data_IF_607799211141
#
_entry.id   IF_607799211141
#
_cell.length_a   1.000
_cell.length_b   1.000
_cell.length_c   1.000
_cell.angle_alpha   90.00
_cell.angle_beta   90.00
_cell.angle_gamma   90.00
#
_symmetry.space_group_name_H-M   'P 1'
#
loop_
_entity.id
_entity.type
_entity.pdbx_description
1 polymer ?
#
# COMPACT_ATOMS: atom_id res chain seq x y z
N UNK A 1 33.30 -33.21 -30.81
CA UNK A 1 32.80 -33.29 -31.77
C UNK A 1 33.06 -34.69 -32.68
N UNK A 2 31.91 -35.37 -32.47
CA UNK A 2 32.14 -36.30 -33.88
C UNK A 2 31.12 -36.17 -35.19
N UNK A 3 32.22 -36.39 -35.94
CA UNK A 3 31.69 -36.29 -37.58
C UNK A 3 30.67 -37.18 -37.79
N UNK A 4 29.84 -36.53 -38.15
CA UNK A 4 28.99 -37.71 -39.15
C UNK A 4 29.42 -38.39 -40.13
N UNK A 5 29.98 -39.53 -40.50
CA UNK A 5 30.55 -39.99 -41.79
C UNK A 5 29.11 -40.39 -42.20
N UNK A 6 29.06 -39.79 -43.43
CA UNK A 6 27.77 -40.61 -44.16
C UNK A 6 28.33 -40.28 -45.74
N UNK A 7 28.24 -41.21 -46.37
CA UNK A 7 28.41 -41.46 -47.74
C UNK A 7 28.16 -40.51 -49.05
N UNK A 8 26.89 -40.14 -48.70
CA UNK A 8 25.93 -39.26 -49.44
C UNK A 8 25.68 -37.89 -49.03
N UNK A 9 26.75 -37.33 -47.70
CA UNK A 9 26.21 -36.13 -47.24
C UNK A 9 27.65 -35.19 -47.45
N UNK A 10 28.09 -34.32 -48.17
CA UNK A 10 29.08 -33.51 -48.00
C UNK A 10 27.95 -32.32 -47.30
N UNK A 11 29.07 -31.91 -45.87
CA UNK A 11 28.57 -30.92 -45.34
C UNK A 11 29.63 -29.72 -44.77
N UNK A 12 29.80 -28.74 -44.64
CA UNK A 12 30.67 -27.65 -44.40
C UNK A 12 30.34 -27.09 -43.19
N UNK A 13 31.15 -27.31 -41.83
CA UNK A 13 31.36 -26.78 -41.03
C UNK A 13 31.98 -25.59 -40.92
N UNK A 14 30.61 -24.62 -40.84
CA UNK A 14 31.68 -23.27 -40.94
C UNK A 14 31.35 -22.85 -39.56
N UNK A 15 32.48 -21.73 -38.96
CA UNK A 15 32.54 -21.96 -37.13
C UNK A 15 31.17 -21.80 -36.76
N UNK A 16 31.02 -22.44 -35.97
CA UNK A 16 29.49 -22.27 -35.23
C UNK A 16 29.91 -21.42 -33.89
N UNK A 17 29.97 -20.29 -33.73
CA UNK A 17 29.52 -19.73 -32.71
C UNK A 17 28.11 -19.83 -31.63
N UNK A 18 28.16 -21.02 -30.79
CA UNK A 18 26.98 -20.74 -29.65
C UNK A 18 26.90 -19.88 -28.71
N UNK A 19 26.25 -18.60 -28.44
CA UNK A 19 26.40 -18.22 -27.42
C UNK A 19 24.66 -18.56 -26.61
N UNK A 20 25.19 -18.77 -25.55
CA UNK A 20 24.55 -18.74 -24.38
C UNK A 20 24.38 -17.57 -23.77
N UNK A 21 23.38 -16.78 -23.39
CA UNK A 21 22.75 -15.76 -22.69
C UNK A 21 23.03 -16.51 -21.39
N UNK A 22 23.58 -16.06 -20.56
CA UNK A 22 23.75 -15.88 -19.04
C UNK A 22 22.71 -14.73 -18.47
N UNK A 23 22.18 -14.81 -17.59
CA UNK A 23 21.14 -13.80 -16.91
C UNK A 23 21.51 -14.29 -15.63
N UNK A 24 21.17 -13.54 -14.52
CA UNK A 24 21.22 -13.31 -13.01
C UNK A 24 19.59 -13.48 -12.80
N UNK A 25 19.41 -14.46 -12.25
CA UNK A 25 17.66 -14.17 -11.63
C UNK A 25 18.27 -13.66 -9.85
N UNK A 26 16.48 -13.42 -9.48
CA UNK A 26 16.78 -12.74 -8.68
C UNK A 26 15.36 -12.92 -8.05
N UNK A 27 14.90 -13.14 -6.60
CA UNK A 27 13.57 -13.39 -6.38
C UNK A 27 13.44 -12.27 -5.52
N UNK A 28 12.47 -11.33 -5.40
CA UNK A 28 11.81 -10.01 -4.71
C UNK A 28 10.39 -10.31 -3.59
N UNK A 29 10.81 -9.82 -2.65
CA UNK A 29 9.54 -9.80 -2.15
C UNK A 29 8.43 -8.39 -2.43
N UNK A 30 7.05 -8.60 -2.59
CA UNK A 30 6.01 -7.88 -3.12
C UNK A 30 5.86 -6.62 -1.97
N UNK A 31 6.18 -5.71 -1.78
CA UNK A 31 5.75 -4.57 -0.94
C UNK A 31 5.18 -3.25 -0.95
N UNK A 32 4.55 -2.38 0.04
CA UNK A 32 3.72 -1.13 -0.59
C UNK A 32 3.92 -0.51 1.27
N UNK A 33 3.63 0.79 0.77
CA UNK A 33 3.99 2.02 1.93
C UNK A 33 2.28 2.25 2.45
N UNK A 34 1.99 2.10 3.40
CA UNK A 34 1.11 2.82 3.82
C UNK A 34 0.96 4.74 4.03
N UNK A 35 0.40 5.50 3.95
CA UNK A 35 0.19 6.44 4.08
C UNK A 35 -1.08 7.28 4.78
N UNK A 36 -0.95 8.63 5.65
CA UNK A 36 -1.88 9.32 6.09
C UNK A 36 -2.58 7.77 7.06
N UNK A 37 -1.38 7.39 8.16
CA UNK A 37 -1.34 6.41 8.91
C UNK A 37 -1.26 7.46 10.70
N UNK A 38 -2.30 7.71 11.75
CA UNK A 38 -1.86 8.27 12.22
C UNK A 38 -1.04 7.43 13.56
N UNK A 39 -0.31 8.24 14.74
CA UNK A 39 0.98 7.87 15.38
C UNK A 39 0.43 6.70 16.09
N UNK A 40 -0.61 6.43 16.70
CA UNK A 40 -1.26 5.53 17.37
C UNK A 40 -1.75 4.26 16.21
N UNK A 41 -2.12 4.24 15.78
CA UNK A 41 -2.25 3.22 14.77
C UNK A 41 -1.59 2.26 14.99
N UNK A 42 -2.08 0.82 15.14
CA UNK A 42 -1.82 -0.07 14.74
C UNK A 42 -1.89 -1.02 13.44
N UNK A 43 -1.14 -0.38 13.01
CA UNK A 43 -0.61 -0.36 11.22
C UNK A 43 -0.38 -2.02 11.36
N UNK A 44 0.57 -2.74 12.14
CA UNK A 44 0.81 -4.51 12.29
C UNK A 44 -0.49 -5.30 12.08
N UNK A 45 -1.57 -4.83 12.94
CA UNK A 45 -2.84 -5.57 12.84
C UNK A 45 -3.47 -5.16 11.20
N UNK A 46 -3.68 -4.06 10.74
CA UNK A 46 -4.14 -3.55 9.63
C UNK A 46 -3.19 -4.50 8.56
N UNK A 47 -1.96 -4.63 8.50
CA UNK A 47 -1.21 -5.44 7.40
C UNK A 47 -1.09 -6.51 7.83
N UNK A 48 -2.08 -7.70 8.35
CA UNK A 48 -2.31 -8.07 9.06
C UNK A 48 -3.95 -9.21 7.91
N UNK A 49 -4.38 -8.60 8.32
CA UNK A 49 -6.05 -8.44 7.49
C UNK A 49 -5.58 -8.00 5.86
N UNK A 50 -4.61 -7.05 5.44
CA UNK A 50 -4.03 -6.91 3.98
C UNK A 50 -3.79 -8.19 3.05
N UNK A 51 -4.77 -8.73 2.27
CA UNK A 51 -3.76 -10.04 1.85
C UNK A 51 -3.36 -9.54 0.21
N UNK A 52 -2.39 -9.83 -0.23
CA UNK A 52 -1.97 -9.74 -1.80
C UNK A 52 -2.28 -11.12 -2.14
N UNK A 53 -2.36 -10.96 -3.51
CA UNK A 53 -2.64 -12.05 -4.59
C UNK A 53 -1.41 -12.93 -4.48
N UNK A 54 0.07 -12.38 -4.51
CA UNK A 54 1.23 -12.50 -4.84
C UNK A 54 2.21 -12.06 -3.53
N UNK A 55 2.85 -12.76 -3.53
CA UNK A 55 4.22 -12.29 -2.34
C UNK A 55 5.17 -11.95 -2.72
N UNK A 56 5.50 -12.54 -3.74
CA UNK A 56 7.11 -12.44 -4.59
C UNK A 56 6.89 -12.10 -6.46
N UNK A 57 8.16 -11.51 -6.54
CA UNK A 57 8.59 -11.54 -8.13
C UNK A 57 9.49 -11.97 -8.37
N UNK A 58 9.83 -12.73 -9.92
CA UNK A 58 10.92 -13.28 -9.62
C UNK A 58 11.70 -12.49 -10.84
N UNK A 59 12.88 -11.94 -10.80
CA UNK A 59 13.48 -10.88 -12.00
C UNK A 59 14.44 -11.74 -12.77
N UNK A 60 14.62 -11.12 -13.99
CA UNK A 60 16.32 -11.85 -14.40
C UNK A 60 16.63 -10.64 -14.68
N UNK A 61 17.86 -10.54 -14.72
CA UNK A 61 18.81 -9.60 -16.31
C UNK A 61 20.28 -10.17 -16.20
N UNK A 62 20.77 -9.26 -17.21
CA UNK A 62 22.04 -9.38 -18.04
C UNK A 62 22.72 -8.93 -17.35
N UNK A 63 22.28 -7.83 -17.00
CA UNK A 63 23.72 -7.14 -15.81
C UNK A 63 24.03 -7.32 -14.51
N UNK A 64 25.54 -7.82 -14.60
CA UNK A 64 26.34 -8.52 -13.62
C UNK A 64 26.57 -7.36 -12.49
N UNK A 65 26.15 -5.71 -12.66
CA UNK A 65 26.61 -4.94 -12.11
C UNK A 65 25.38 -4.36 -11.14
N UNK A 66 24.30 -4.59 -11.49
CA UNK A 66 23.20 -4.23 -10.80
C UNK A 66 23.24 -4.32 -9.76
N UNK A 67 23.08 -3.74 -8.38
CA UNK A 67 22.80 -3.59 -7.05
C UNK A 67 21.54 -4.47 -6.77
N UNK A 68 21.44 -5.57 -6.18
CA UNK A 68 21.06 -6.35 -5.91
C UNK A 68 19.51 -6.05 -4.76
N UNK A 69 18.19 -5.64 -5.57
CA UNK A 69 16.87 -5.36 -5.24
C UNK A 69 16.39 -6.23 -4.06
N UNK A 70 16.70 -5.26 -2.85
CA UNK A 70 15.79 -6.11 -1.78
C UNK A 70 14.14 -6.45 -1.65
N UNK A 71 13.51 -5.77 -1.88
CA UNK A 71 11.75 -5.74 -2.28
C UNK A 71 11.28 -5.08 -3.50
N UNK A 72 10.38 -5.69 -4.13
CA UNK A 72 9.53 -4.68 -5.27
C UNK A 72 8.63 -3.86 -4.89
N UNK A 73 8.00 -2.64 -5.12
CA UNK A 73 7.45 -1.98 -4.20
C UNK A 73 6.01 -1.67 -5.19
N UNK A 74 5.41 -1.45 -5.23
CA UNK A 74 3.38 -1.85 -5.59
C UNK A 74 3.22 -0.10 -5.40
N UNK A 75 4.14 0.56 -4.39
CA UNK A 75 3.54 1.99 -4.72
C UNK A 75 2.97 2.26 -3.10
N UNK A 76 2.05 3.14 -2.63
CA UNK A 76 1.73 3.82 -1.25
C UNK A 76 0.33 3.76 -1.73
N UNK A 77 -0.45 3.40 -0.49
CA UNK A 77 -1.84 3.23 -0.14
C UNK A 77 -2.45 3.87 0.81
N UNK A 78 -3.14 4.61 0.73
CA UNK A 78 -3.38 5.63 1.70
C UNK A 78 -4.23 4.73 3.09
N UNK A 79 -4.45 5.15 3.82
CA UNK A 79 -5.12 4.49 5.04
C UNK A 79 -7.13 5.13 4.82
N UNK A 80 -7.24 6.37 4.33
CA UNK A 80 -8.46 6.78 4.23
C UNK A 80 -8.59 5.85 2.82
N UNK A 81 -8.42 5.15 1.91
CA UNK A 81 -9.04 4.99 0.74
C UNK A 81 -9.34 2.82 1.08
N UNK A 82 -8.94 2.40 2.36
CA UNK A 82 -9.22 1.22 2.88
C UNK A 82 -10.25 1.33 3.83
N UNK A 83 -11.49 0.23 3.13
CA UNK A 83 -12.41 0.11 3.85
C UNK A 83 -13.21 -1.00 3.74
N UNK A 84 -14.04 -1.50 4.08
CA UNK A 84 -14.53 -2.56 3.89
C UNK A 84 -15.34 -2.93 2.05
N UNK A 85 -14.28 -4.25 1.49
CA UNK A 85 -14.65 -4.22 0.30
C UNK A 85 -13.06 -3.78 -0.36
N UNK A 86 -12.37 -3.45 0.33
CA UNK A 86 -11.49 -2.61 -0.41
C UNK A 86 -10.37 -3.95 -0.96
N UNK A 87 -10.24 -3.48 -2.08
CA UNK A 87 -10.06 -5.10 -3.55
C UNK A 87 -9.43 -3.78 -4.88
N UNK A 88 -7.92 -3.89 -4.83
CA UNK A 88 -7.17 -2.48 -5.66
C UNK A 88 -6.51 -4.07 -6.63
N UNK A 89 -6.16 -3.62 -7.57
CA UNK A 89 -5.35 -3.87 -8.61
C UNK A 89 -3.86 -3.33 -8.56
N UNK A 90 -2.60 -3.50 -8.27
CA UNK A 90 -1.67 -2.96 -8.76
C UNK A 90 -0.98 -3.23 -9.86
N UNK A 91 -0.42 -2.45 -11.16
CA UNK A 91 0.71 -3.16 -12.07
C UNK A 91 1.76 -2.87 -12.04
N UNK A 92 2.17 -4.10 -12.15
CA UNK A 92 4.19 -4.20 -12.18
C UNK A 92 4.75 -3.94 -12.94
N UNK A 93 5.06 -2.54 -12.85
CA UNK A 93 6.05 -1.64 -13.70
C UNK A 93 7.52 -2.58 -13.76
N UNK A 94 8.02 -2.88 -14.60
CA UNK A 94 8.93 -3.98 -14.99
C UNK A 94 10.36 -2.77 -15.05
N UNK A 95 11.35 -2.73 -14.69
CA UNK A 95 12.22 -1.55 -14.96
C UNK A 95 12.60 -2.39 -16.59
N UNK A 96 13.16 -1.67 -17.58
CA UNK A 96 13.58 -1.95 -19.41
C UNK A 96 14.77 -3.06 -19.26
N UNK A 97 15.47 -2.85 -18.22
CA UNK A 97 16.86 -4.09 -18.02
C UNK A 97 16.62 -5.25 -17.17
N UNK A 98 15.21 -5.46 -16.43
CA UNK A 98 14.71 -6.73 -16.06
C UNK A 98 13.79 -7.78 -17.21
N UNK A 99 13.83 -8.49 -17.09
CA UNK A 99 12.70 -9.68 -17.50
C UNK A 99 12.03 -9.99 -16.54
N UNK A 100 11.08 -10.26 -16.58
CA UNK A 100 9.41 -11.09 -15.19
C UNK A 100 9.84 -12.37 -15.74
N UNK A 101 10.07 -13.23 -15.10
CA UNK A 101 10.33 -14.69 -15.01
C UNK A 101 8.97 -15.38 -14.44
N UNK A 102 8.55 -14.42 -13.54
CA UNK A 102 7.36 -15.20 -12.65
C UNK A 102 5.98 -15.03 -13.69
N UNK A 103 5.91 -14.11 -14.75
CA UNK A 103 4.45 -14.19 -15.46
C UNK A 103 3.41 -13.25 -14.87
N UNK A 104 4.24 -13.06 -13.57
CA UNK A 104 2.87 -11.48 -12.85
C UNK A 104 3.22 -10.49 -13.11
N UNK A 105 1.97 -10.30 -13.57
CA UNK A 105 1.96 -8.53 -14.58
C UNK A 105 1.26 -7.57 -13.27
N UNK A 106 0.52 -8.07 -12.45
CA UNK A 106 -0.55 -7.06 -11.23
C UNK A 106 -0.61 -7.93 -10.17
N UNK A 107 -1.02 -7.43 -8.96
CA UNK A 107 -1.03 -7.45 -7.56
C UNK A 107 -2.72 -7.08 -7.54
N UNK A 108 -2.92 -7.84 -6.48
CA UNK A 108 -4.09 -7.33 -6.12
C UNK A 108 -3.89 -7.58 -4.74
N UNK A 109 -4.59 -6.29 -4.10
CA UNK A 109 -4.09 -5.74 -2.33
C UNK A 109 -5.87 -6.21 -2.03
N UNK A 110 -6.28 -6.82 -1.27
CA UNK A 110 -7.88 -6.98 -0.45
C UNK A 110 -7.61 -6.85 0.56
N UNK A 111 -8.50 -6.45 1.91
CA UNK A 111 -8.89 -6.44 2.92
C UNK A 111 -9.56 -7.41 2.91
N UNK A 112 -9.25 -8.69 3.99
CA UNK A 112 -9.71 -9.16 4.99
C UNK A 112 -10.78 -8.80 6.28
N UNK A 113 -12.27 -8.48 5.66
CA UNK A 113 -13.12 -7.95 6.75
C UNK A 113 -13.69 -8.69 7.13
N UNK A 114 -13.80 -10.55 6.90
CA UNK A 114 -14.36 -11.06 7.85
C UNK A 114 -14.57 -11.23 9.23
N UNK A 115 -14.10 -10.27 10.29
CA UNK A 115 -14.14 -9.87 11.40
C UNK A 115 -14.46 -8.29 11.84
N UNK A 116 -14.36 -7.83 10.68
CA UNK A 116 -14.68 -6.36 11.05
C UNK A 116 -16.02 -5.87 10.77
N UNK A 117 -16.65 -5.13 10.90
CA UNK A 117 -17.70 -4.33 10.67
C UNK A 117 -17.82 -2.67 10.69
N UNK A 118 -18.47 -1.82 10.26
CA UNK A 118 -18.72 -0.43 10.06
C UNK A 118 -19.85 -0.19 11.03
N UNK A 119 -19.22 1.21 11.24
CA UNK A 119 -20.34 1.82 12.34
C UNK A 119 -20.25 2.99 12.14
N UNK A 120 -21.42 3.67 12.08
CA UNK A 120 -21.83 4.78 12.31
C UNK A 120 -21.92 5.95 13.29
N UNK A 121 -21.16 7.09 13.83
CA UNK A 121 -21.50 7.36 15.47
C UNK A 121 -21.78 8.88 14.67
N UNK A 122 -23.02 9.68 15.27
CA UNK A 122 -23.08 10.76 15.58
C UNK A 122 -22.51 11.17 16.69
N UNK A 123 -21.45 12.24 16.81
CA UNK A 123 -20.13 12.52 17.68
C UNK A 123 -20.76 14.13 17.69
N UNK A 124 -21.09 14.62 19.01
CA UNK A 124 -21.72 15.87 19.43
C UNK A 124 -20.30 16.40 20.37
N UNK A 125 -19.77 15.50 21.14
CA UNK A 125 -18.54 16.16 21.56
C UNK A 125 -17.32 16.66 21.12
N UNK A 126 -17.28 17.92 20.70
CA UNK A 126 -16.10 18.65 19.53
C UNK A 126 -15.16 19.45 20.25
N UNK A 127 -14.03 19.59 20.60
CA UNK A 127 -13.43 20.27 21.71
C UNK A 127 -12.35 20.60 20.44
N UNK A 128 -12.01 22.14 21.35
CA UNK A 128 -10.76 22.65 20.19
C UNK A 128 -9.55 22.77 20.91
N UNK A 129 -8.30 22.22 20.96
CA UNK A 129 -7.06 22.46 21.21
C UNK A 129 -6.55 23.26 20.14
N UNK A 130 -5.43 23.79 21.12
CA UNK A 130 -4.49 24.81 20.61
C UNK A 130 -5.04 26.32 19.88
N UNK A 131 -6.09 26.85 20.73
CA UNK A 131 -7.20 27.91 20.47
C UNK A 131 -5.81 29.12 20.51
N UNK A 132 -5.83 29.96 19.73
CA UNK A 132 -5.33 31.21 19.74
C UNK A 132 -6.12 32.38 20.72
N UNK A 133 -5.31 32.95 21.83
CA UNK A 133 -5.94 33.57 22.70
C UNK A 133 -6.42 34.82 22.67
N UNK A 134 -6.18 35.38 21.39
CA UNK A 134 -6.53 36.68 20.94
C UNK A 134 -8.15 36.54 20.18
N UNK A 135 -8.65 34.90 19.74
CA UNK A 135 -9.71 35.43 18.88
C UNK A 135 -10.64 34.21 20.18
N UNK A 136 -11.98 34.92 19.87
CA UNK A 136 -13.17 33.99 19.94
C UNK A 136 -13.77 33.12 18.97
N UNK A 137 -13.36 32.04 19.17
CA UNK A 137 -13.17 30.74 18.67
C UNK A 137 -14.42 30.11 18.73
N UNK A 138 -15.75 29.65 17.88
CA UNK A 138 -16.77 29.34 17.99
C UNK A 138 -16.86 28.08 16.97
N UNK A 139 -17.51 26.88 17.44
CA UNK A 139 -17.67 25.91 16.64
C UNK A 139 -18.88 25.80 16.03
N UNK A 140 -19.49 26.20 14.92
CA UNK A 140 -20.80 26.10 13.52
C UNK A 140 -21.02 24.76 13.73
N UNK A 141 -20.53 23.27 13.70
CA UNK A 141 -21.21 22.19 13.61
C UNK A 141 -21.02 21.86 14.81
N UNK A 142 -22.64 21.47 15.15
CA UNK A 142 -22.91 21.01 16.41
C UNK A 142 -23.22 19.84 16.53
N UNK A 143 -22.58 18.89 15.47
CA UNK A 143 -22.65 17.08 15.39
C UNK A 143 -21.45 16.77 13.75
N UNK A 144 -20.66 15.76 14.41
CA UNK A 144 -20.32 15.23 13.10
C UNK A 144 -20.59 13.47 13.14
N UNK A 145 -20.53 13.24 11.46
CA UNK A 145 -20.71 11.91 11.31
C UNK A 145 -19.48 11.29 11.58
N UNK A 146 -19.17 10.27 11.93
CA UNK A 146 -17.59 9.51 12.13
C UNK A 146 -18.17 8.18 11.67
N UNK A 147 -17.47 8.04 10.94
CA UNK A 147 -17.27 6.12 10.16
C UNK A 147 -15.89 5.85 10.68
N UNK A 148 -16.53 4.38 11.69
CA UNK A 148 -15.39 4.10 12.16
C UNK A 148 -15.36 2.29 11.53
N UNK A 149 -14.70 2.05 11.28
CA UNK A 149 -14.42 0.56 10.98
C UNK A 149 -13.31 -0.42 11.54
N UNK A 150 -13.56 -1.35 12.12
CA UNK A 150 -12.86 -2.39 13.65
C UNK A 150 -13.49 -3.61 13.57
N UNK A 151 -12.68 -4.23 14.38
CA UNK A 151 -12.79 -5.51 14.90
C UNK A 151 -14.63 -5.72 15.55
N UNK A 152 -15.76 -6.38 15.32
CA UNK A 152 -16.55 -6.76 15.94
C UNK A 152 -16.64 -6.70 17.11
N UNK A 153 -16.16 -6.99 18.09
CA UNK A 153 -16.34 -7.25 19.47
C UNK A 153 -15.93 -5.84 20.14
N UNK A 154 -14.72 -4.96 19.60
CA UNK A 154 -15.00 -3.76 20.01
C UNK A 154 -15.64 -2.28 19.27
N UNK A 155 -15.93 -2.71 17.77
CA UNK A 155 -16.71 -1.47 17.72
C UNK A 155 -18.49 -1.95 17.61
N UNK A 156 -19.01 -3.18 18.25
CA UNK A 156 -20.30 -3.35 18.34
C UNK A 156 -20.82 -2.75 20.11
N UNK A 157 -19.44 -2.14 20.77
CA UNK A 157 -19.42 -1.75 22.57
C UNK A 157 -19.22 -0.37 22.16
N UNK A 158 -19.00 -0.15 21.62
CA UNK A 158 -18.84 1.72 21.53
C UNK A 158 -20.29 2.26 21.15
N UNK A 159 -20.05 3.21 21.58
CA UNK A 159 -21.39 4.70 21.95
C UNK A 159 -20.14 5.85 20.98
N UNK A 160 -21.86 6.69 20.86
CA UNK A 160 -21.25 8.26 20.50
C UNK A 160 -20.65 9.08 21.88
N UNK A 161 -20.94 8.65 22.82
CA UNK A 161 -20.58 8.98 23.99
C UNK A 161 -18.86 8.12 24.19
N UNK A 162 -18.12 7.60 23.92
CA UNK A 162 -17.02 7.09 24.03
C UNK A 162 -15.99 7.81 22.97
N UNK A 163 -16.89 9.14 22.19
CA UNK A 163 -16.70 9.56 20.98
C UNK A 163 -15.86 10.86 21.18
N UNK A 164 -14.70 11.21 21.03
CA UNK A 164 -14.66 13.14 21.07
C UNK A 164 -13.73 13.50 19.56
N UNK A 165 -14.37 14.53 19.07
CA UNK A 165 -13.55 15.09 18.32
C UNK A 165 -12.58 16.15 18.76
N UNK A 166 -11.60 16.72 18.55
CA UNK A 166 -10.73 17.23 18.52
C UNK A 166 -10.27 18.00 17.36
N UNK A 167 -10.35 19.68 17.38
CA UNK A 167 -10.09 20.46 16.07
C UNK A 167 -8.61 20.98 16.58
N UNK A 168 -7.60 20.23 16.13
CA UNK A 168 -6.28 20.67 16.80
C UNK A 168 -5.75 22.42 15.74
N UNK A 169 -5.90 23.40 16.39
CA UNK A 169 -5.60 24.65 15.46
C UNK A 169 -4.25 25.13 15.66
N UNK A 170 -2.95 24.18 16.08
CA UNK A 170 -1.60 24.35 15.82
C UNK A 170 -1.00 24.67 14.59
N UNK A 171 -0.49 25.80 14.14
CA UNK A 171 -0.45 26.15 12.37
C UNK A 171 -1.39 25.93 11.71
N UNK A 172 -2.69 26.31 11.93
CA UNK A 172 -3.97 26.61 11.14
C UNK A 172 -3.29 28.10 10.95
N UNK A 173 -3.74 28.31 9.35
CA UNK A 173 -3.68 29.75 9.16
C UNK A 173 -4.95 30.51 10.09
N UNK A 174 -4.64 32.06 10.56
CA UNK A 174 -5.04 32.71 11.14
C UNK A 174 -6.26 33.87 10.57
N UNK A 175 -7.08 33.10 9.57
CA UNK A 175 -7.71 34.12 8.68
C UNK A 175 -9.22 34.06 8.94
N UNK A 176 -9.57 35.19 8.82
CA UNK A 176 -11.39 34.91 9.08
C UNK A 176 -11.99 34.23 7.92
N UNK A 177 -12.16 32.83 7.89
CA UNK A 177 -13.27 32.24 6.66
C UNK A 177 -12.37 31.15 6.20
N UNK A 178 -11.27 30.66 6.66
CA UNK A 178 -10.47 29.69 6.23
C UNK A 178 -11.06 28.40 6.81
N UNK A 179 -10.70 27.25 6.01
CA UNK A 179 -11.51 25.95 6.27
C UNK A 179 -10.19 25.31 7.29
N UNK A 180 -10.56 24.74 8.43
CA UNK A 180 -9.75 24.25 9.03
C UNK A 180 -9.83 23.03 9.01
N UNK A 181 -8.39 22.09 8.75
CA UNK A 181 -8.21 20.40 9.24
C UNK A 181 -8.17 20.07 9.97
N UNK A 182 -9.61 18.92 9.98
CA UNK A 182 -9.72 18.26 11.47
C UNK A 182 -8.53 17.40 11.67
N UNK A 183 -8.32 16.77 12.37
CA UNK A 183 -7.88 15.29 12.82
C UNK A 183 -8.21 14.61 14.15
N UNK A 184 -8.64 13.62 14.20
CA UNK A 184 -9.47 13.05 15.35
C UNK A 184 -8.69 12.05 15.67
N UNK A 185 -8.65 11.44 16.44
CA UNK A 185 -7.96 10.27 17.35
C UNK A 185 -9.51 9.82 17.96
N UNK A 186 -9.08 8.29 17.73
CA UNK A 186 -9.70 7.17 18.08
C UNK A 186 -9.92 7.33 19.68
#
# INVERSE_FOLDING_TARGET
DTPVESTYLEYTLSNYAVEIPVQYTQTLDITYQLRNVPTNFDEAYLRSLLKQSEDHITLATSDANLDAETAFSIGQISLSDIGIGYSKDFPLEIPENYENLSGVTSVNLALDASNLVEKEFVVTDISIMNAPTTYNMTVDTSQLTVKMIGPKNQIEHLSAADLTVTVNLLGAPQMEGESVSFSYTP
#
